data_IF_478875169138
#
_entry.id   IF_478875169138
#
_cell.length_a   1.000
_cell.length_b   1.000
_cell.length_c   1.000
_cell.angle_alpha   90.00
_cell.angle_beta   90.00
_cell.angle_gamma   90.00
#
_symmetry.space_group_name_H-M   'P 1'
#
loop_
_entity.id
_entity.type
_entity.pdbx_description
1 polymer ?
#
# COMPACT_ATOMS: atom_id res chain seq x y z
N UNK A 1 -68.08 46.50 31.71
CA UNK A 1 -67.18 46.93 32.67
C UNK A 1 -65.67 46.38 32.46
N UNK A 2 -65.18 47.18 32.80
CA UNK A 2 -63.38 46.80 32.67
C UNK A 2 -62.72 46.02 34.25
N UNK A 3 -61.81 45.22 33.89
CA UNK A 3 -60.88 44.67 35.00
C UNK A 3 -60.68 43.74 35.01
N UNK A 4 -59.88 43.07 35.14
CA UNK A 4 -58.21 43.12 35.85
C UNK A 4 -57.23 42.34 35.34
N UNK A 5 -56.35 43.41 35.05
CA UNK A 5 -54.75 42.25 34.62
C UNK A 5 -54.64 41.54 36.06
N UNK A 6 -53.55 40.24 35.58
CA UNK A 6 -52.31 39.54 35.97
C UNK A 6 -51.88 37.96 35.45
N UNK A 7 -50.30 38.42 35.53
CA UNK A 7 -49.49 37.99 35.85
C UNK A 7 -49.55 35.91 35.47
N UNK A 8 -48.94 35.09 34.35
CA UNK A 8 -47.67 34.89 34.95
C UNK A 8 -46.63 34.85 33.60
N UNK A 9 -45.19 35.05 33.26
CA UNK A 9 -45.09 34.87 32.79
C UNK A 9 -44.28 34.23 32.98
N UNK A 10 -44.37 32.55 32.27
CA UNK A 10 -43.58 31.30 32.31
C UNK A 10 -42.64 30.95 31.26
N UNK A 11 -41.19 31.46 32.15
CA UNK A 11 -39.94 31.25 31.27
C UNK A 11 -40.23 29.28 30.83
N UNK A 12 -39.31 29.26 30.37
CA UNK A 12 -37.88 28.38 30.03
C UNK A 12 -37.97 26.97 29.39
N UNK A 13 -37.16 26.89 28.19
CA UNK A 13 -36.07 25.84 27.74
C UNK A 13 -37.20 24.48 27.46
N UNK A 14 -37.09 24.66 26.34
CA UNK A 14 -37.19 23.23 25.93
C UNK A 14 -36.13 22.65 25.58
N UNK A 15 -35.86 21.26 26.34
CA UNK A 15 -34.38 20.76 26.48
C UNK A 15 -33.93 20.31 25.23
N UNK A 16 -33.10 20.98 24.21
CA UNK A 16 -32.10 19.97 23.08
C UNK A 16 -31.79 18.77 23.61
N UNK A 17 -32.78 17.49 23.47
CA UNK A 17 -32.35 16.47 22.84
C UNK A 17 -30.48 16.48 22.40
N UNK A 18 -29.87 16.96 23.34
CA UNK A 18 -28.46 16.51 22.53
C UNK A 18 -28.43 15.03 21.98
N UNK A 19 -28.69 14.95 20.63
CA UNK A 19 -28.14 13.15 20.27
C UNK A 19 -26.38 13.55 20.65
N UNK A 20 -26.56 12.68 21.27
CA UNK A 20 -24.56 12.22 21.28
C UNK A 20 -24.15 10.96 20.52
N UNK A 21 -24.15 11.62 18.84
CA UNK A 21 -23.44 10.72 17.91
C UNK A 21 -21.63 10.68 18.44
N UNK A 22 -22.07 9.39 18.56
CA UNK A 22 -20.32 8.79 18.87
C UNK A 22 -20.18 9.60 18.12
N UNK A 23 -19.14 10.60 18.23
CA UNK A 23 -17.85 10.85 17.41
C UNK A 23 -16.93 9.26 17.28
N UNK A 24 -16.76 8.89 16.01
CA UNK A 24 -15.85 7.65 15.58
C UNK A 24 -14.59 8.39 15.45
N UNK A 25 -13.62 7.58 16.31
CA UNK A 25 -12.13 8.50 16.71
C UNK A 25 -11.96 8.25 15.19
N UNK A 26 -11.16 8.74 14.44
CA UNK A 26 -10.35 8.99 12.98
C UNK A 26 -9.69 7.61 13.07
N UNK A 27 -10.16 6.58 12.68
CA UNK A 27 -9.42 5.16 12.90
C UNK A 27 -8.19 4.93 11.99
N UNK A 28 -7.13 5.70 13.01
CA UNK A 28 -5.40 5.72 12.60
C UNK A 28 -5.16 4.70 11.06
N UNK A 29 -5.53 6.00 10.09
CA UNK A 29 -4.16 5.19 8.92
C UNK A 29 -3.37 3.95 9.16
N UNK A 30 -3.07 3.09 8.90
CA UNK A 30 -1.30 2.76 9.93
C UNK A 30 -0.31 3.32 9.22
N UNK A 31 0.29 4.04 9.98
CA UNK A 31 1.15 4.87 9.51
C UNK A 31 2.39 4.09 8.92
N UNK A 32 2.81 2.93 9.32
CA UNK A 32 3.62 2.48 9.02
C UNK A 32 3.85 1.97 7.29
N UNK A 33 3.09 2.74 6.35
CA UNK A 33 2.87 2.47 4.93
C UNK A 33 3.29 4.30 4.12
N UNK A 34 4.29 5.09 5.24
CA UNK A 34 4.42 6.29 4.04
C UNK A 34 6.03 6.27 3.91
N UNK A 35 6.72 5.86 5.09
CA UNK A 35 8.17 5.81 4.47
C UNK A 35 8.36 4.49 3.74
N UNK A 36 7.52 3.27 3.95
CA UNK A 36 8.39 2.59 2.88
C UNK A 36 7.66 3.03 1.55
N UNK A 37 7.09 3.63 1.05
CA UNK A 37 6.09 4.17 0.13
C UNK A 37 7.26 5.09 -0.40
N UNK A 38 7.76 6.25 0.34
CA UNK A 38 8.61 7.42 -0.44
C UNK A 38 10.14 5.95 -0.37
N UNK A 39 10.34 5.35 0.17
CA UNK A 39 11.50 4.39 -0.45
C UNK A 39 11.12 3.59 -1.91
N UNK A 40 10.14 3.24 -2.40
CA UNK A 40 9.71 2.16 -3.41
C UNK A 40 10.21 2.86 -4.54
N UNK A 41 10.85 2.64 -5.48
CA UNK A 41 11.40 2.72 -6.93
C UNK A 41 10.46 1.84 -8.32
N UNK A 42 10.31 3.05 -9.10
CA UNK A 42 9.93 2.50 -10.62
C UNK A 42 10.87 2.01 -11.19
N UNK A 43 10.64 0.69 -11.60
CA UNK A 43 11.85 0.13 -12.34
C UNK A 43 11.31 -0.56 -13.64
N UNK A 44 12.11 -0.74 -14.39
CA UNK A 44 11.80 -1.63 -16.01
C UNK A 44 12.62 -3.04 -15.51
N UNK A 45 11.18 -3.71 -16.22
CA UNK A 45 11.73 -5.27 -16.52
C UNK A 45 12.69 -4.91 -17.66
N UNK A 46 13.87 -6.31 -17.26
CA UNK A 46 15.00 -6.33 -18.11
C UNK A 46 15.39 -7.37 -18.35
N UNK A 47 16.47 -8.13 -19.15
CA UNK A 47 17.24 -9.47 -19.42
C UNK A 47 16.71 -10.62 -19.64
N UNK A 48 15.12 -10.12 -20.73
CA UNK A 48 14.21 -10.72 -21.05
C UNK A 48 14.69 -10.61 -23.01
N UNK A 49 14.10 -11.92 -23.41
CA UNK A 49 14.30 -11.66 -25.33
C UNK A 49 13.01 -11.45 -25.50
N UNK A 50 12.52 -10.81 -26.61
CA UNK A 50 10.91 -10.70 -27.30
C UNK A 50 10.29 -12.02 -27.25
N UNK A 51 9.00 -11.87 -27.04
CA UNK A 51 8.02 -12.82 -26.31
C UNK A 51 8.45 -13.56 -25.18
N UNK A 52 9.66 -13.50 -24.31
CA UNK A 52 9.85 -14.28 -23.23
C UNK A 52 9.37 -13.04 -22.02
N UNK A 53 8.50 -13.95 -20.60
CA UNK A 53 8.54 -12.81 -19.66
C UNK A 53 9.20 -13.68 -18.16
N UNK A 54 9.19 -12.62 -17.69
CA UNK A 54 9.44 -13.10 -15.78
C UNK A 54 8.01 -13.04 -14.78
N UNK A 55 8.63 -14.49 -14.46
CA UNK A 55 7.22 -14.88 -13.32
C UNK A 55 7.55 -13.46 -11.89
N UNK A 56 6.51 -13.24 -11.14
CA UNK A 56 6.49 -12.37 -10.06
C UNK A 56 5.66 -13.91 -8.96
N UNK A 57 6.56 -14.10 -8.38
CA UNK A 57 6.23 -15.50 -7.55
C UNK A 57 5.68 -15.26 -5.69
N UNK A 58 5.15 -16.05 -5.49
CA UNK A 58 4.67 -16.22 -3.80
C UNK A 58 5.96 -16.14 -3.05
N UNK A 59 7.24 -16.32 -3.33
CA UNK A 59 8.10 -16.49 -2.57
C UNK A 59 9.57 -16.13 -3.06
N UNK A 60 10.84 -15.86 -2.46
CA UNK A 60 11.86 -15.66 -3.18
C UNK A 60 12.87 -16.66 -3.79
N UNK A 61 11.56 -17.73 -4.46
CA UNK A 61 12.24 -18.70 -5.34
C UNK A 61 11.82 -18.89 -6.51
N UNK A 62 12.40 -19.71 -7.62
CA UNK A 62 11.95 -20.10 -8.01
C UNK A 62 10.64 -21.93 -8.52
N UNK A 63 10.67 -22.04 -6.93
CA UNK A 63 9.88 -23.37 -6.42
C UNK A 63 8.42 -22.43 -6.42
N UNK A 64 8.33 -21.60 -5.61
CA UNK A 64 7.39 -21.10 -5.17
C UNK A 64 6.52 -20.47 -7.16
N UNK A 65 5.02 -20.84 -6.32
CA UNK A 65 4.09 -20.40 -7.25
C UNK A 65 3.75 -18.89 -7.79
N UNK A 66 3.59 -19.07 -10.01
CA UNK A 66 3.56 -17.75 -10.17
C UNK A 66 2.27 -16.94 -10.04
N UNK A 67 1.96 -15.64 -9.65
CA UNK A 67 1.14 -14.94 -9.44
C UNK A 67 0.63 -14.15 -10.49
N UNK A 68 1.89 -13.40 -11.01
CA UNK A 68 1.71 -12.80 -12.50
C UNK A 68 3.36 -12.90 -13.13
N UNK A 69 3.26 -12.67 -14.41
CA UNK A 69 4.21 -12.69 -15.53
C UNK A 69 4.30 -11.04 -15.93
N UNK A 70 5.92 -10.75 -16.32
CA UNK A 70 5.96 -9.20 -16.77
C UNK A 70 6.53 -9.40 -18.30
N UNK A 71 6.93 -8.78 -18.96
CA UNK A 71 7.39 -8.84 -20.15
C UNK A 71 8.54 -7.48 -20.17
N UNK A 72 9.56 -7.73 -20.89
CA UNK A 72 10.65 -6.62 -21.11
C UNK A 72 9.85 -5.31 -21.48
N UNK A 73 10.28 -4.82 -20.78
CA UNK A 73 9.78 -2.78 -21.00
C UNK A 73 9.36 -2.62 -19.96
N UNK A 74 8.15 -3.26 -19.56
CA UNK A 74 6.85 -3.08 -18.29
C UNK A 74 7.70 -1.87 -17.27
N UNK A 75 7.22 -0.93 -16.57
CA UNK A 75 7.82 -0.43 -15.59
C UNK A 75 6.62 -0.83 -14.52
N UNK A 76 7.48 -1.05 -12.97
CA UNK A 76 6.67 -2.12 -12.19
C UNK A 76 7.28 -1.05 -10.48
N UNK A 77 6.69 -1.02 -10.16
CA UNK A 77 6.99 -0.22 -8.62
C UNK A 77 7.10 -1.17 -7.11
N UNK A 78 8.19 -1.08 -6.99
CA UNK A 78 8.91 -2.48 -6.20
C UNK A 78 9.21 -1.19 -4.73
N UNK A 79 8.48 -2.28 -3.70
CA UNK A 79 8.49 -1.64 -2.59
C UNK A 79 10.16 -1.85 -1.31
N UNK A 80 10.63 -2.98 -1.58
CA UNK A 80 11.85 -3.25 -1.40
C UNK A 80 12.59 -4.27 -1.70
N UNK A 81 13.64 -4.81 -1.23
CA UNK A 81 13.78 -6.39 -1.67
C UNK A 81 14.33 -7.40 -0.35
N UNK A 82 14.06 -9.02 -0.98
CA UNK A 82 14.37 -10.05 0.61
C UNK A 82 15.47 -10.85 -0.34
N UNK A 83 16.37 -11.40 0.44
CA UNK A 83 17.27 -12.29 0.00
C UNK A 83 16.94 -13.63 -0.49
N UNK A 84 16.71 -14.58 -1.70
CA UNK A 84 16.48 -15.59 -1.89
C UNK A 84 17.51 -16.43 -2.78
N UNK A 85 16.54 -17.29 -3.73
CA UNK A 85 17.24 -18.26 -4.63
C UNK A 85 18.55 -17.20 -5.39
N UNK A 86 19.84 -17.53 -5.96
CA UNK A 86 20.07 -16.92 -6.53
C UNK A 86 19.99 -16.76 -8.58
N UNK A 87 19.68 -16.20 -8.73
CA UNK A 87 19.63 -15.98 -10.94
C UNK A 87 20.63 -15.44 -10.98
N UNK A 88 21.76 -16.12 -12.03
CA UNK A 88 22.86 -15.43 -12.85
C UNK A 88 23.52 -14.96 -11.52
N UNK A 89 24.18 -15.12 -10.37
CA UNK A 89 24.29 -14.36 -9.76
C UNK A 89 23.89 -13.19 -8.91
N UNK A 90 22.45 -12.90 -9.25
CA UNK A 90 21.42 -12.47 -8.04
C UNK A 90 21.15 -12.97 -7.13
N UNK A 91 21.12 -12.48 -5.94
CA UNK A 91 20.62 -13.38 -4.63
C UNK A 91 19.17 -12.55 -3.83
N UNK A 92 19.20 -11.57 -4.82
CA UNK A 92 18.23 -10.33 -4.09
C UNK A 92 16.55 -10.95 -5.09
N UNK A 93 15.20 -10.16 -4.68
CA UNK A 93 13.99 -10.80 -4.92
C UNK A 93 13.01 -9.11 -4.44
N UNK A 94 13.16 -8.42 -5.68
CA UNK A 94 12.11 -7.18 -5.36
C UNK A 94 10.78 -7.95 -5.37
N UNK A 95 10.04 -6.98 -4.50
CA UNK A 95 8.68 -7.03 -3.63
C UNK A 95 8.14 -6.51 -4.38
N UNK A 96 7.00 -6.38 -5.00
CA UNK A 96 5.60 -5.85 -5.56
C UNK A 96 4.28 -5.92 -4.84
N UNK A 97 3.99 -5.48 -4.78
CA UNK A 97 2.36 -5.41 -4.01
C UNK A 97 1.29 -4.81 -5.96
N UNK A 98 0.55 -5.66 -6.54
CA UNK A 98 -0.40 -5.71 -7.16
C UNK A 98 -1.83 -6.07 -7.02
N UNK A 99 -2.62 -5.60 -7.05
CA UNK A 99 -4.65 -5.63 -6.75
C UNK A 99 -4.39 -6.18 -5.20
N UNK A 100 -3.35 -5.75 -4.50
CA UNK A 100 -3.92 -6.36 -2.78
C UNK A 100 -2.94 -7.48 -2.49
N UNK A 101 -2.13 -8.07 -3.73
CA UNK A 101 -1.34 -9.33 -3.77
C UNK A 101 0.15 -8.95 -3.86
N UNK A 102 1.12 -9.61 -2.89
CA UNK A 102 2.30 -9.37 -2.63
C UNK A 102 2.83 -10.70 -3.48
N UNK A 103 3.78 -9.95 -4.74
CA UNK A 103 4.83 -11.39 -5.21
C UNK A 103 6.21 -10.75 -5.16
N UNK A 104 6.99 -11.15 -5.82
CA UNK A 104 8.16 -11.41 -6.15
C UNK A 104 9.44 -11.56 -6.82
N UNK A 105 9.70 -10.50 -7.69
CA UNK A 105 10.94 -10.71 -8.72
C UNK A 105 11.90 -11.00 -8.71
N UNK A 106 12.43 -11.66 -9.35
CA UNK A 106 14.52 -12.03 -9.15
C UNK A 106 15.16 -9.88 -9.38
N UNK A 107 16.08 -9.88 -8.80
CA UNK A 107 16.43 -8.43 -9.02
C UNK A 107 17.42 -8.26 -10.18
N UNK A 108 17.60 -9.61 -10.61
CA UNK A 108 18.24 -9.62 -12.09
C UNK A 108 17.37 -9.38 -13.15
N UNK A 109 16.58 -9.52 -13.09
CA UNK A 109 15.04 -8.85 -14.00
C UNK A 109 14.97 -7.53 -13.93
N UNK A 110 15.64 -6.86 -12.91
CA UNK A 110 15.00 -5.61 -12.75
C UNK A 110 16.26 -4.10 -13.01
N UNK A 111 15.92 -3.24 -13.86
CA UNK A 111 16.84 -2.47 -14.44
C UNK A 111 17.88 -1.70 -12.90
N UNK A 112 19.02 -0.99 -12.82
CA UNK A 112 19.70 -0.36 -11.99
C UNK A 112 18.73 0.87 -10.66
N UNK A 113 17.77 1.05 -11.22
CA UNK A 113 16.95 1.60 -10.35
C UNK A 113 16.19 0.79 -8.94
N UNK A 114 16.08 -0.70 -9.42
CA UNK A 114 16.14 -1.73 -7.88
C UNK A 114 17.17 -1.90 -7.78
N UNK A 115 18.43 -1.73 -8.31
CA UNK A 115 19.72 -2.26 -7.48
C UNK A 115 19.58 -2.40 -6.21
N UNK A 116 19.98 -3.40 -5.65
CA UNK A 116 20.39 -3.66 -4.23
C UNK A 116 20.83 -2.10 -2.82
N UNK A 117 20.97 -1.23 -3.48
CA UNK A 117 21.30 -0.29 -2.74
C UNK A 117 19.94 0.98 -2.76
N UNK A 118 19.21 0.43 -3.34
CA UNK A 118 18.24 1.56 -3.83
C UNK A 118 16.84 1.00 -3.31
N UNK A 119 16.56 -0.40 -3.50
CA UNK A 119 15.29 -0.88 -2.26
C UNK A 119 15.82 -1.28 -1.20
N UNK A 120 15.02 -1.00 0.09
CA UNK A 120 15.56 -1.04 1.56
C UNK A 120 15.25 -2.50 1.52
N UNK A 121 16.04 -3.14 2.52
CA UNK A 121 15.67 -4.78 3.09
C UNK A 121 13.84 -4.65 3.36
N UNK A 122 13.59 -6.23 3.28
CA UNK A 122 12.17 -6.33 3.53
C UNK A 122 12.88 -7.33 4.56
#
# INVERSE_FOLDING_TARGET
MKFFSLLVALLGFLPFLAAAFPVADPVAEPEMHLEKRRSAQTCRIVNLRKGEYVNCRYGPTTKAGNIFAFRQGQKRTFSCKKKGQCIKGNCTWDRITLYGVTCYVSGYYTDSRCSSKRLPKC
#
